data_IF_555851266036
#
_entry.id   IF_555851266036
#
_cell.length_a   1.000
_cell.length_b   1.000
_cell.length_c   1.000
_cell.angle_alpha   90.00
_cell.angle_beta   90.00
_cell.angle_gamma   90.00
#
_symmetry.space_group_name_H-M   'P 1'
#
loop_
_entity.id
_entity.type
_entity.pdbx_description
1 polymer ?
#
# COMPACT_ATOMS: atom_id res chain seq x y z
N UNK A 1 13.11 20.42 7.24
CA UNK A 1 14.16 19.15 7.16
C UNK A 1 14.50 19.04 7.95
N UNK A 2 14.67 18.37 9.27
CA UNK A 2 14.91 18.14 10.35
C UNK A 2 16.27 17.12 9.81
N UNK A 3 17.74 17.39 10.84
CA UNK A 3 19.01 17.41 10.38
C UNK A 3 19.62 16.00 10.09
N UNK A 4 20.56 15.73 9.39
CA UNK A 4 21.51 15.32 9.00
C UNK A 4 21.55 13.84 9.48
N UNK A 5 20.46 12.88 10.56
CA UNK A 5 20.85 11.57 10.82
C UNK A 5 20.47 10.82 9.73
N UNK A 6 21.38 9.60 9.71
CA UNK A 6 21.33 8.53 8.56
C UNK A 6 20.48 7.31 9.26
N UNK A 7 19.19 7.20 8.90
CA UNK A 7 17.90 6.60 9.04
C UNK A 7 18.45 4.78 9.39
N UNK A 8 18.22 4.00 10.96
CA UNK A 8 17.97 3.24 10.76
C UNK A 8 17.26 2.38 9.61
N UNK A 9 17.45 0.67 9.82
CA UNK A 9 16.86 0.08 8.57
C UNK A 9 15.26 0.38 8.57
N UNK A 10 14.62 0.09 9.66
CA UNK A 10 13.38 0.28 9.89
C UNK A 10 12.94 1.58 9.19
N UNK A 11 13.32 2.56 9.89
CA UNK A 11 12.70 3.59 9.91
C UNK A 11 12.94 4.41 7.93
N UNK A 12 14.24 4.02 7.64
CA UNK A 12 14.25 3.46 6.17
C UNK A 12 13.44 2.85 5.52
N UNK A 13 12.77 1.64 5.59
CA UNK A 13 12.01 1.04 4.48
C UNK A 13 10.11 1.78 4.97
N UNK A 14 10.26 2.18 6.12
CA UNK A 14 8.68 2.28 6.69
C UNK A 14 8.39 3.81 6.13
N UNK A 15 9.32 4.76 5.82
CA UNK A 15 9.29 5.95 4.88
C UNK A 15 8.81 5.82 3.63
N UNK A 16 9.92 4.69 3.11
CA UNK A 16 9.76 5.00 1.70
C UNK A 16 8.38 3.80 1.06
N UNK A 17 7.89 3.02 2.10
CA UNK A 17 6.28 2.71 1.98
C UNK A 17 5.37 3.60 2.21
N UNK A 18 5.55 4.80 2.93
CA UNK A 18 4.76 6.00 2.77
C UNK A 18 4.85 6.54 1.54
N UNK A 19 6.18 6.91 1.10
CA UNK A 19 6.23 7.57 -0.40
C UNK A 19 5.58 6.43 -1.16
N UNK A 20 5.66 4.98 -1.42
CA UNK A 20 4.87 4.22 -1.95
C UNK A 20 3.10 4.46 -2.18
N UNK A 21 2.75 4.62 -0.88
CA UNK A 21 1.66 4.86 -0.88
C UNK A 21 1.04 5.71 -1.56
N UNK A 22 1.86 6.84 -1.23
CA UNK A 22 1.17 8.50 -2.25
C UNK A 22 0.92 8.05 -3.79
N UNK A 23 1.58 6.90 -4.04
CA UNK A 23 0.84 6.31 -5.64
C UNK A 23 -0.57 5.59 -5.42
N UNK A 24 -0.80 5.64 -4.44
CA UNK A 24 -2.46 4.62 -4.40
C UNK A 24 -3.31 5.57 -5.04
N UNK A 25 -4.39 4.85 -5.61
CA UNK A 25 -5.71 5.32 -6.60
C UNK A 25 -6.78 5.04 -5.89
N UNK A 26 -7.12 4.85 -4.42
CA UNK A 26 -7.76 4.29 -3.79
C UNK A 26 -8.35 5.41 -2.99
N UNK A 27 -10.03 5.95 -2.96
CA UNK A 27 -10.29 6.81 -2.81
C UNK A 27 -10.95 7.01 -1.04
N UNK A 28 -10.50 5.90 -0.93
CA UNK A 28 -10.87 5.46 1.30
C UNK A 28 -9.23 5.47 1.54
N UNK A 29 -8.49 4.65 1.21
CA UNK A 29 -7.43 4.58 2.13
C UNK A 29 -6.25 4.48 0.78
N UNK A 30 -5.06 5.19 1.40
CA UNK A 30 -3.81 4.99 0.58
C UNK A 30 -2.60 3.98 1.62
N UNK A 31 -2.42 2.36 0.89
CA UNK A 31 -1.46 1.98 1.44
C UNK A 31 -0.36 1.49 0.34
N UNK A 32 0.57 1.83 0.94
CA UNK A 32 2.22 1.25 -0.10
C UNK A 32 2.84 0.44 1.11
N UNK A 33 2.82 -0.87 0.17
CA UNK A 33 4.14 -2.04 0.74
C UNK A 33 5.45 -1.85 0.36
N UNK A 34 6.25 -2.17 1.21
CA UNK A 34 7.64 -2.50 0.60
C UNK A 34 8.48 -3.93 1.26
N UNK A 35 8.75 -4.60 0.03
CA UNK A 35 9.41 -6.10 0.48
C UNK A 35 10.60 -5.90 0.37
N UNK A 36 11.73 -6.60 1.76
CA UNK A 36 12.83 -6.47 2.14
C UNK A 36 13.22 -7.62 1.88
N UNK A 37 14.69 -8.25 1.43
CA UNK A 37 15.45 -8.79 2.40
C UNK A 37 17.22 -8.70 1.97
N UNK A 38 17.73 -8.95 2.98
CA UNK A 38 19.09 -8.21 3.15
C UNK A 38 19.65 -7.00 3.55
N UNK A 39 18.69 -6.04 3.48
CA UNK A 39 18.55 -4.89 3.74
C UNK A 39 18.86 -4.47 1.54
N UNK A 40 18.09 -4.88 1.18
CA UNK A 40 17.67 -4.84 -0.26
C UNK A 40 16.11 -4.94 -0.72
N UNK A 41 15.85 -3.86 -1.40
CA UNK A 41 14.22 -3.83 -1.29
C UNK A 41 13.95 -4.98 -2.65
N UNK A 42 13.03 -5.79 -2.70
CA UNK A 42 12.82 -6.69 -3.16
C UNK A 42 11.66 -6.41 -4.44
N UNK A 43 10.51 -6.01 -3.84
CA UNK A 43 10.28 -5.28 -4.39
C UNK A 43 8.69 -4.09 -3.56
N UNK A 44 8.05 -3.61 -4.72
CA UNK A 44 6.88 -2.26 -3.92
C UNK A 44 5.37 -2.62 -4.44
N UNK A 45 4.84 -2.32 -3.41
CA UNK A 45 2.87 -2.52 -4.10
C UNK A 45 2.20 -0.74 -3.68
N UNK A 46 1.48 -0.63 -4.44
CA UNK A 46 0.32 0.58 -3.55
C UNK A 46 -1.14 0.20 -3.69
N UNK A 47 -1.93 -0.09 -3.52
CA UNK A 47 -3.45 -0.38 -3.40
C UNK A 47 -4.09 0.28 -4.88
N UNK A 48 -4.56 -0.32 -5.87
CA UNK A 48 -4.73 0.63 -7.09
C UNK A 48 -5.78 -0.81 -7.58
N UNK A 49 -6.75 -0.11 -8.73
CA UNK A 49 -7.45 -1.12 -9.62
C UNK A 49 -6.12 -1.61 -10.26
N UNK A 50 -6.50 -3.77 -10.92
CA UNK A 50 -5.74 -4.19 -11.80
C UNK A 50 -5.34 -3.72 -12.47
N UNK A 51 -4.04 -4.01 -13.20
CA UNK A 51 -3.53 -3.58 -14.10
C UNK A 51 -4.34 -3.29 -15.41
N UNK A 52 -4.47 -2.12 -16.07
CA UNK A 52 -5.63 -1.68 -17.42
C UNK A 52 -6.68 -1.66 -17.35
N UNK A 53 -7.23 -1.74 -16.24
CA UNK A 53 -8.41 -1.37 -15.55
C UNK A 53 -8.55 0.22 -15.27
N UNK A 54 -9.47 1.04 -14.81
CA UNK A 54 -9.98 2.25 -14.53
C UNK A 54 -9.31 2.33 -13.19
N UNK A 55 -8.92 3.12 -12.46
CA UNK A 55 -8.48 3.35 -11.29
C UNK A 55 -10.03 4.13 -10.31
N UNK A 56 -10.28 3.67 -9.33
CA UNK A 56 -11.29 4.53 -8.57
C UNK A 56 -11.09 6.42 -8.70
N UNK A 57 -9.93 6.96 -8.28
CA UNK A 57 -9.82 8.32 -8.41
C UNK A 57 -10.06 8.75 -10.07
N UNK A 58 -9.78 7.70 -11.23
CA UNK A 58 -10.50 8.24 -12.59
C UNK A 58 -11.67 8.11 -12.64
N UNK A 59 -12.34 7.36 -12.51
CA UNK A 59 -13.64 7.30 -12.22
C UNK A 59 -14.50 7.90 -11.46
N UNK A 60 -13.82 8.74 -10.47
CA UNK A 60 -14.31 9.44 -8.94
C UNK A 60 -15.66 8.47 -8.20
N UNK A 61 -15.22 6.99 -8.17
CA UNK A 61 -16.22 6.26 -7.67
C UNK A 61 -15.52 5.56 -6.67
N UNK A 62 -15.94 4.96 -5.91
CA UNK A 62 -16.09 3.72 -4.69
C UNK A 62 -17.12 2.93 -4.60
N UNK A 63 -17.54 1.86 -4.67
CA UNK A 63 -19.12 1.11 -4.55
C UNK A 63 -18.99 1.05 -2.54
N UNK A 64 -17.66 0.65 -2.70
CA UNK A 64 -17.79 0.65 -0.78
C UNK A 64 -18.25 1.80 -0.08
N UNK A 65 -17.62 3.10 -0.69
CA UNK A 65 -17.76 4.53 -0.12
C UNK A 65 -19.28 4.34 -0.41
N UNK A 66 -19.64 4.18 -1.53
CA UNK A 66 -21.25 4.80 -1.74
C UNK A 66 -22.00 3.51 -0.92
N UNK A 67 -21.63 2.82 -0.52
CA UNK A 67 -22.49 1.46 0.34
C UNK A 67 -22.24 1.99 1.43
N UNK A 68 -21.65 2.98 2.19
CA UNK A 68 -21.04 2.77 3.81
C UNK A 68 -20.59 1.71 4.23
N UNK A 69 -19.88 1.12 3.49
CA UNK A 69 -18.91 -0.30 4.13
C UNK A 69 -17.80 0.29 4.58
N UNK A 70 -18.38 -0.56 6.49
CA UNK A 70 -17.37 -0.64 7.57
C UNK A 70 -16.06 -1.07 6.81
N UNK A 71 -14.92 -0.88 7.50
CA UNK A 71 -13.27 -1.64 7.10
C UNK A 71 -13.89 -3.27 7.29
N UNK A 72 -12.96 -3.99 7.14
CA UNK A 72 -13.00 -5.39 7.39
C UNK A 72 -14.54 -6.44 6.54
N UNK A 73 -14.79 -5.99 5.97
CA UNK A 73 -15.96 -6.57 5.95
C UNK A 73 -16.37 -6.40 4.25
N UNK A 74 -17.17 -7.19 3.49
CA UNK A 74 -17.63 -7.33 1.88
C UNK A 74 -16.74 -6.59 1.02
N UNK A 75 -15.43 -7.21 1.11
CA UNK A 75 -14.18 -7.41 -0.05
C UNK A 75 -14.64 -7.28 -1.39
N UNK A 76 -15.25 -8.36 -1.90
CA UNK A 76 -15.67 -8.49 -2.92
C UNK A 76 -16.49 -7.08 -3.74
N UNK A 77 -16.62 -6.43 -2.98
CA UNK A 77 -17.22 -5.30 -3.50
C UNK A 77 -15.70 -4.45 -3.80
N UNK A 78 -14.88 -4.43 -3.67
CA UNK A 78 -13.82 -3.63 -3.85
C UNK A 78 -12.92 -3.86 -4.72
N UNK A 79 -13.01 -3.49 -6.27
CA UNK A 79 -12.09 -3.21 -7.00
C UNK A 79 -10.21 -3.26 -7.01
N UNK A 80 -9.95 -2.48 -6.16
CA UNK A 80 -8.42 -2.34 -6.02
C UNK A 80 -7.73 -3.81 -5.35
N UNK A 81 -6.79 -4.09 -5.57
CA UNK A 81 -5.98 -4.77 -5.41
C UNK A 81 -4.85 -4.49 -4.37
N UNK A 82 -5.18 -4.84 -3.29
CA UNK A 82 -4.44 -4.38 -2.18
C UNK A 82 -2.58 -4.27 -2.51
N UNK A 83 -1.98 -3.34 -1.33
CA UNK A 83 -0.65 -2.91 -1.60
C UNK A 83 0.39 -4.54 -1.85
N UNK A 84 0.08 -5.00 -0.27
CA UNK A 84 0.73 -5.98 -0.21
C UNK A 84 0.77 -7.67 -1.42
N UNK A 85 -0.67 -6.91 -1.67
CA UNK A 85 -0.92 -8.59 -3.52
C UNK A 85 -0.09 -7.56 -4.25
N UNK A 86 0.19 -6.38 -4.38
CA UNK A 86 0.70 -5.53 -5.58
C UNK A 86 2.20 -5.93 -5.07
N UNK A 87 2.75 -6.19 -4.22
CA UNK A 87 3.93 -5.89 -4.06
C UNK A 87 4.68 -7.73 -4.13
N UNK A 88 4.00 -8.51 -3.62
CA UNK A 88 3.84 -9.49 -3.83
C UNK A 88 3.62 -10.43 -5.07
N UNK A 89 2.96 -9.61 -5.47
CA UNK A 89 2.66 -10.13 -7.23
C UNK A 89 3.67 -9.35 -8.27
N UNK A 90 4.29 -8.52 -7.55
CA UNK A 90 5.50 -7.83 -8.88
C UNK A 90 6.79 -8.42 -8.51
N UNK A 91 6.83 -9.48 -7.76
CA UNK A 91 8.42 -10.23 -7.75
C UNK A 91 7.91 -11.75 -7.49
N UNK A 92 9.36 -12.86 -7.71
CA UNK A 92 9.53 -13.75 -7.54
C UNK A 92 9.19 -14.36 -6.34
N UNK A 93 8.15 -15.64 -6.32
CA UNK A 93 8.86 -16.08 -4.39
C UNK A 93 9.69 -16.61 -4.11
N UNK A 94 10.77 -16.90 -4.96
CA UNK A 94 12.40 -17.20 -4.45
C UNK A 94 13.07 -15.96 -3.50
N UNK A 95 13.04 -14.70 -4.60
CA UNK A 95 13.31 -13.74 -3.81
C UNK A 95 12.79 -13.60 -2.68
N UNK A 96 11.53 -13.72 -2.37
CA UNK A 96 10.96 -13.16 -1.42
C UNK A 96 10.53 -14.15 0.25
N UNK A 97 11.44 -15.52 -0.12
CA UNK A 97 11.83 -16.14 0.97
C UNK A 97 12.32 -15.69 1.95
N UNK A 98 11.78 -15.92 3.52
CA UNK A 98 12.21 -14.86 3.98
C UNK A 98 12.57 -13.70 4.31
N UNK A 99 11.99 -12.81 3.55
CA UNK A 99 11.73 -11.44 3.51
C UNK A 99 11.09 -10.75 4.48
N UNK A 100 11.19 -9.50 4.56
CA UNK A 100 9.93 -8.51 5.56
C UNK A 100 9.54 -7.99 4.52
N UNK A 101 7.63 -7.66 5.31
CA UNK A 101 7.57 -6.47 4.42
C UNK A 101 7.12 -5.38 5.78
N UNK A 102 7.43 -4.22 4.95
CA UNK A 102 6.98 -3.17 5.19
C UNK A 102 5.34 -2.17 5.04
N UNK A 103 4.43 -2.00 5.24
CA UNK A 103 3.42 -1.69 5.26
C UNK A 103 2.99 -0.01 5.65
N UNK A 104 2.92 0.77 5.41
CA UNK A 104 2.07 2.22 5.45
C UNK A 104 1.05 2.20 4.80
N UNK A 105 -0.04 2.38 5.62
CA UNK A 105 -1.86 3.05 5.26
C UNK A 105 -1.87 4.55 5.76
N UNK A 106 -2.72 5.67 5.25
CA UNK A 106 -3.12 6.28 5.68
C UNK A 106 -4.35 6.71 4.83
N UNK A 107 -5.36 7.31 6.14
CA UNK A 107 -6.82 7.64 5.68
C UNK A 107 -6.90 8.83 4.47
N UNK A 108 -7.95 8.89 3.99
CA UNK A 108 -8.27 10.18 2.93
C UNK A 108 -7.58 11.69 3.35
N UNK A 109 -7.86 11.32 5.08
CA UNK A 109 -7.80 12.77 5.63
C UNK A 109 -5.72 13.19 5.61
N UNK A 110 -5.19 12.10 5.82
CA UNK A 110 -3.93 12.12 5.56
C UNK A 110 -3.20 11.48 7.03
N UNK A 111 -4.03 10.72 7.70
CA UNK A 111 -4.17 10.30 8.84
C UNK A 111 -3.60 9.12 9.05
N UNK A 112 -2.39 8.16 9.82
CA UNK A 112 -2.41 6.78 10.37
C UNK A 112 -3.60 6.38 9.92
N UNK A 113 -3.90 5.37 8.87
CA UNK A 113 -4.97 4.24 8.91
C UNK A 113 -4.94 3.23 9.90
N UNK A 114 -5.81 3.33 11.13
CA UNK A 114 -5.72 2.53 12.21
C UNK A 114 -5.88 0.95 11.52
N UNK A 115 -5.16 -0.11 11.98
CA UNK A 115 -4.98 -1.00 11.57
C UNK A 115 -5.93 -1.98 11.94
N UNK A 116 -7.45 -2.01 11.60
CA UNK A 116 -8.48 -3.11 11.77
C UNK A 116 -9.46 -3.26 10.05
#
# INVERSE_FOLDING_TARGET
MEDGLRPDWDTYFIEIAKVVSSRSTCLRRKYGAVIVKDNVIISTGYNGSPRGMENCIDVQRCKRRELNIPSGERYELCEAVHAEQNAIINASPERMKGASVYIAGFEENGDFADGV
#
